data_IF_546977282202
#
_entry.id   IF_546977282202
#
_cell.length_a   1.000
_cell.length_b   1.000
_cell.length_c   1.000
_cell.angle_alpha   90.00
_cell.angle_beta   90.00
_cell.angle_gamma   90.00
#
_symmetry.space_group_name_H-M   'P 1'
#
loop_
_entity.id
_entity.type
_entity.pdbx_description
1 polymer ?
#
# COMPACT_ATOMS: atom_id res chain seq x y z
N UNK A 1 -4.78 10.89 -30.80
CA UNK A 1 -6.07 10.76 -29.88
C UNK A 1 -5.36 11.63 -28.57
N UNK A 2 -6.53 12.61 -28.09
CA UNK A 2 -5.71 13.82 -27.34
C UNK A 2 -5.87 13.24 -26.30
N UNK A 3 -5.26 12.68 -25.40
CA UNK A 3 -4.53 12.58 -23.86
C UNK A 3 -5.38 13.34 -22.94
N UNK A 4 -6.73 12.93 -22.68
CA UNK A 4 -7.62 14.14 -21.53
C UNK A 4 -6.47 14.18 -20.23
N UNK A 5 -5.64 15.32 -20.24
CA UNK A 5 -5.29 15.63 -19.12
C UNK A 5 -5.92 15.60 -17.59
N UNK A 6 -7.15 15.70 -17.76
CA UNK A 6 -7.86 15.07 -16.90
C UNK A 6 -8.94 14.68 -17.12
N UNK A 7 -9.05 13.50 -15.65
CA UNK A 7 -10.66 12.71 -15.92
C UNK A 7 -12.18 13.73 -15.85
N UNK A 8 -13.17 13.45 -16.18
CA UNK A 8 -14.49 14.04 -16.20
C UNK A 8 -15.03 13.97 -14.91
N UNK A 9 -15.68 14.75 -14.15
CA UNK A 9 -16.36 14.80 -12.64
C UNK A 9 -17.08 13.72 -12.58
N UNK A 10 -18.15 12.89 -13.74
CA UNK A 10 -18.84 11.81 -13.75
C UNK A 10 -18.18 10.55 -13.21
N UNK A 11 -16.80 10.73 -14.09
CA UNK A 11 -15.99 9.75 -13.39
C UNK A 11 -14.88 9.08 -12.38
N UNK A 12 -15.19 10.07 -11.08
CA UNK A 12 -14.22 10.43 -10.58
C UNK A 12 -14.99 9.38 -9.17
N UNK A 13 -14.13 9.02 -8.18
CA UNK A 13 -15.37 8.02 -6.71
C UNK A 13 -16.13 8.62 -6.06
N UNK A 14 -16.39 8.39 -5.58
CA UNK A 14 -17.34 9.23 -4.41
C UNK A 14 -17.74 7.91 -3.42
N UNK A 15 -18.36 8.27 -1.78
CA UNK A 15 -18.89 7.48 -0.96
C UNK A 15 -19.96 8.34 -0.47
N UNK A 16 -21.28 8.35 -0.81
CA UNK A 16 -22.12 9.41 -0.31
C UNK A 16 -22.13 9.27 0.95
N UNK A 17 -22.08 10.37 1.63
CA UNK A 17 -21.92 11.27 3.03
C UNK A 17 -20.49 11.03 3.87
N UNK A 18 -19.50 10.66 2.35
CA UNK A 18 -18.25 10.20 3.55
C UNK A 18 -17.41 11.19 2.47
N UNK A 19 -17.40 11.08 1.29
CA UNK A 19 -16.77 12.13 0.34
C UNK A 19 -17.10 12.32 -0.84
N UNK A 20 -17.65 13.37 -1.31
CA UNK A 20 -17.88 13.78 -3.01
C UNK A 20 -16.97 13.67 -3.71
N UNK A 21 -16.75 13.33 -5.05
CA UNK A 21 -16.51 13.26 -6.01
C UNK A 21 -15.73 14.69 -6.47
N UNK A 22 -16.46 15.62 -6.18
CA UNK A 22 -15.45 17.21 -6.04
C UNK A 22 -14.41 17.28 -5.06
N UNK A 23 -14.34 16.60 -3.41
CA UNK A 23 -13.73 16.65 -2.71
C UNK A 23 -12.28 15.50 -3.00
N UNK A 24 -12.62 14.59 -3.19
CA UNK A 24 -11.63 13.54 -4.35
C UNK A 24 -11.00 14.31 -5.33
N UNK A 25 -11.46 15.04 -5.84
CA UNK A 25 -10.34 15.62 -7.19
C UNK A 25 -9.93 16.88 -6.19
N UNK A 26 -10.42 17.22 -5.13
CA UNK A 26 -9.39 18.52 -4.07
C UNK A 26 -8.23 18.03 -3.94
N UNK A 27 -8.72 16.62 -2.73
CA UNK A 27 -7.80 15.48 -2.55
C UNK A 27 -6.34 15.52 -3.82
N UNK A 28 -6.95 14.88 -4.38
CA UNK A 28 -6.22 14.65 -5.53
C UNK A 28 -4.96 16.13 -5.98
N UNK A 29 -5.97 17.20 -6.23
CA UNK A 29 -5.40 18.47 -6.75
C UNK A 29 -3.93 18.49 -5.37
N UNK A 30 -4.23 18.57 -4.29
CA UNK A 30 -3.51 18.93 -3.07
C UNK A 30 -2.42 18.03 -3.35
N UNK A 31 -2.05 16.83 -3.68
CA UNK A 31 -1.05 16.20 -3.92
C UNK A 31 -0.34 16.30 -4.81
N UNK A 32 -1.25 16.93 -6.31
CA UNK A 32 -0.10 16.95 -7.51
C UNK A 32 0.86 18.41 -7.19
N UNK A 33 -0.41 19.33 -6.49
CA UNK A 33 0.36 20.65 -5.96
C UNK A 33 1.61 20.66 -5.08
N UNK A 34 1.78 19.21 -3.94
CA UNK A 34 3.11 18.79 -3.32
C UNK A 34 4.16 18.64 -4.56
N UNK A 35 3.89 17.71 -5.81
CA UNK A 35 4.57 17.47 -6.65
C UNK A 35 5.72 17.97 -7.00
N UNK A 36 6.64 17.94 -7.06
CA UNK A 36 8.33 18.28 -7.56
C UNK A 36 8.30 18.69 -8.95
N UNK A 37 9.23 19.39 -9.37
CA UNK A 37 9.50 19.76 -11.00
C UNK A 37 9.78 18.68 -11.87
N UNK A 38 10.87 17.44 -11.38
CA UNK A 38 10.89 16.58 -11.56
C UNK A 38 10.16 15.44 -11.62
N UNK A 39 8.93 15.44 -11.07
CA UNK A 39 7.76 14.98 -11.07
C UNK A 39 7.73 13.60 -9.72
N UNK A 40 8.64 13.86 -8.71
CA UNK A 40 8.85 13.20 -7.58
C UNK A 40 7.40 13.33 -6.90
N UNK A 41 6.83 13.03 -5.75
CA UNK A 41 6.49 13.37 -5.10
C UNK A 41 6.38 12.82 -3.54
N UNK A 42 6.87 14.63 -2.39
CA UNK A 42 7.28 13.58 -1.60
C UNK A 42 6.33 13.46 -0.20
N UNK A 43 6.73 12.74 0.74
CA UNK A 43 5.93 12.69 2.02
C UNK A 43 5.05 13.92 2.42
N UNK A 44 5.80 15.08 2.19
CA UNK A 44 5.14 16.34 2.78
C UNK A 44 6.36 17.75 1.95
N UNK A 45 5.97 18.42 1.42
CA UNK A 45 6.73 19.70 1.11
C UNK A 45 7.91 19.85 1.73
N UNK A 46 9.16 19.62 1.27
CA UNK A 46 10.67 19.69 1.73
C UNK A 46 11.15 18.04 2.14
N UNK A 47 10.68 17.54 2.71
CA UNK A 47 10.98 16.25 3.20
C UNK A 47 11.03 15.45 2.17
N UNK A 48 11.16 14.22 2.59
CA UNK A 48 11.50 12.95 1.66
C UNK A 48 10.84 12.58 0.80
N UNK A 49 11.17 11.67 -0.43
CA UNK A 49 10.13 10.48 -1.03
C UNK A 49 10.73 9.11 -0.69
N UNK A 50 10.05 8.38 -0.82
CA UNK A 50 10.40 6.82 -0.73
C UNK A 50 9.21 6.30 -1.92
N UNK A 51 9.63 4.93 -2.64
CA UNK A 51 9.01 4.74 -3.84
C UNK A 51 7.55 4.09 -3.59
N UNK A 52 7.23 3.70 -2.43
CA UNK A 52 5.97 3.18 -2.11
C UNK A 52 5.26 4.18 -1.83
N UNK A 53 5.23 5.18 -1.24
CA UNK A 53 4.41 6.03 -0.97
C UNK A 53 4.19 7.19 -2.03
N UNK A 54 5.66 7.30 -3.00
CA UNK A 54 5.52 8.10 -4.47
C UNK A 54 4.48 7.26 -5.25
N UNK A 55 4.69 6.15 -5.04
CA UNK A 55 3.45 5.14 -6.28
C UNK A 55 1.83 5.19 -5.75
N UNK A 56 1.78 5.10 -4.88
CA UNK A 56 0.53 5.64 -4.00
C UNK A 56 -0.49 7.14 -4.27
N UNK A 57 0.79 8.12 -4.04
CA UNK A 57 0.17 8.97 -4.61
C UNK A 57 0.22 9.23 -5.91
N UNK A 58 1.15 8.53 -6.59
CA UNK A 58 0.78 8.41 -8.26
C UNK A 58 -0.75 7.87 -8.67
N UNK A 59 -0.91 6.63 -8.13
CA UNK A 59 -2.23 5.95 -8.07
C UNK A 59 -4.04 6.89 -7.98
N UNK A 60 -3.40 7.91 -6.83
CA UNK A 60 -4.89 8.22 -5.83
C UNK A 60 -4.62 10.12 -6.87
N UNK A 61 -4.12 10.23 -7.40
CA UNK A 61 -3.47 11.56 -8.28
C UNK A 61 -4.67 10.97 -9.86
N UNK A 62 -4.38 9.81 -10.32
CA UNK A 62 -4.65 9.13 -11.43
C UNK A 62 -6.30 8.68 -11.19
N UNK A 63 -6.66 8.36 -9.80
CA UNK A 63 -8.41 8.38 -9.77
C UNK A 63 -8.62 9.35 -9.00
N UNK A 64 -8.60 10.15 -8.85
CA UNK A 64 -8.82 12.30 -8.24
C UNK A 64 -8.74 12.88 -10.32
N UNK A 65 -8.40 12.33 -10.86
CA UNK A 65 -8.68 13.13 -12.29
C UNK A 65 -7.25 14.10 -12.92
N UNK A 66 -6.38 13.47 -11.68
CA UNK A 66 -4.88 14.65 -11.64
C UNK A 66 -3.96 13.88 -12.91
N UNK A 67 -4.36 13.32 -14.21
CA UNK A 67 -3.60 12.31 -14.79
C UNK A 67 -2.47 12.73 -14.93
N UNK A 68 -2.02 13.89 -15.94
CA UNK A 68 -1.20 14.13 -16.35
C UNK A 68 -0.04 14.35 -14.63
N UNK A 69 -0.70 14.70 -13.58
CA UNK A 69 0.65 14.76 -12.43
C UNK A 69 1.03 13.63 -12.46
N UNK A 70 -0.31 12.12 -12.38
CA UNK A 70 0.23 10.80 -12.00
C UNK A 70 1.46 10.56 -12.89
N UNK A 71 0.99 10.22 -14.62
CA UNK A 71 1.76 10.22 -15.39
C UNK A 71 3.74 10.85 -14.99
N UNK A 72 3.25 12.35 -14.51
CA UNK A 72 4.91 12.53 -14.65
C UNK A 72 5.61 11.75 -13.32
N UNK A 73 4.57 11.40 -12.21
CA UNK A 73 5.26 10.81 -10.93
C UNK A 73 5.65 9.39 -11.48
N UNK A 74 5.04 8.99 -12.25
CA UNK A 74 6.17 7.85 -12.94
C UNK A 74 6.91 7.75 -13.84
N UNK A 75 6.96 8.57 -14.90
CA UNK A 75 7.93 9.19 -15.42
C UNK A 75 9.39 8.92 -14.60
N UNK A 76 9.50 9.78 -13.17
CA UNK A 76 10.01 9.78 -12.94
C UNK A 76 11.04 8.79 -11.90
N UNK A 77 10.17 7.41 -11.84
CA UNK A 77 10.64 6.40 -11.15
C UNK A 77 11.91 5.82 -11.73
N UNK A 78 11.86 5.02 -13.29
CA UNK A 78 13.26 4.85 -13.95
C UNK A 78 14.28 5.85 -13.51
N UNK A 79 14.28 6.66 -13.28
CA UNK A 79 15.06 7.80 -13.47
C UNK A 79 16.42 7.80 -12.29
N UNK A 80 15.87 6.92 -10.84
CA UNK A 80 16.18 6.92 -9.84
C UNK A 80 16.36 5.29 -9.40
N UNK A 81 16.53 4.78 -10.77
CA UNK A 81 16.60 3.19 -10.92
C UNK A 81 17.76 3.01 -10.30
N UNK A 82 18.83 1.88 -9.48
CA UNK A 82 19.44 1.33 -9.55
C UNK A 82 19.80 0.51 -10.19
N UNK A 83 20.87 0.23 -10.95
CA UNK A 83 21.46 -1.02 -11.66
C UNK A 83 20.97 -2.17 -11.30
N UNK A 84 21.16 -2.80 -10.28
CA UNK A 84 20.35 -4.02 -9.69
C UNK A 84 18.77 -4.27 -9.79
N UNK A 85 18.41 -3.33 -10.11
CA UNK A 85 16.80 -3.17 -9.99
C UNK A 85 16.43 -2.36 -8.70
N UNK A 86 16.86 -2.42 -7.46
CA UNK A 86 16.27 -2.00 -6.74
C UNK A 86 16.25 -0.09 -6.74
N UNK A 87 15.92 0.38 -5.84
CA UNK A 87 15.69 1.80 -5.34
C UNK A 87 15.87 2.37 -4.29
N UNK A 88 16.36 3.54 -4.06
CA UNK A 88 16.84 4.28 -2.80
C UNK A 88 15.94 4.39 -1.79
N UNK A 89 15.81 3.45 -0.58
CA UNK A 89 15.05 3.84 0.73
C UNK A 89 14.85 5.22 1.21
N UNK A 90 15.56 6.07 1.29
CA UNK A 90 15.15 7.56 1.02
C UNK A 90 15.91 8.30 -0.13
N UNK A 91 15.31 9.42 -0.14
CA UNK A 91 15.61 10.41 -1.32
C UNK A 91 14.73 11.44 -0.62
N UNK A 92 16.22 12.86 -0.28
CA UNK A 92 15.95 14.42 -0.25
C UNK A 92 16.78 15.26 -1.24
N UNK A 93 16.17 15.73 -1.17
CA UNK A 93 16.31 17.09 -2.19
C UNK A 93 16.99 16.08 -3.88
N UNK A 94 16.33 15.42 -4.17
CA UNK A 94 17.12 14.62 -5.50
C UNK A 94 18.06 13.52 -5.26
N UNK A 95 18.50 13.75 -3.86
CA UNK A 95 19.98 12.78 -3.52
C UNK A 95 19.08 11.55 -3.00
N UNK A 96 19.64 10.74 -2.86
CA UNK A 96 19.59 9.08 -2.28
C UNK A 96 20.37 9.91 -0.35
N UNK A 97 19.50 10.02 0.30
CA UNK A 97 20.03 10.14 1.99
C UNK A 97 20.23 8.27 2.54
N UNK A 98 19.21 7.59 1.90
CA UNK A 98 19.45 6.13 2.60
C UNK A 98 19.37 5.44 1.06
N UNK A 99 20.79 5.16 0.25
CA UNK A 99 20.56 4.17 -0.98
C UNK A 99 20.82 3.17 -1.02
N UNK A 100 20.01 1.94 0.38
CA UNK A 100 19.56 0.77 0.38
C UNK A 100 18.28 0.53 0.24
N UNK A 101 18.70 -0.78 -0.70
CA UNK A 101 17.53 -0.96 -1.26
C UNK A 101 16.17 -1.63 -0.35
N UNK A 102 14.93 -0.66 -0.49
CA UNK A 102 13.99 -1.71 0.63
C UNK A 102 13.51 -2.52 -0.20
N UNK A 103 13.12 -3.85 0.53
CA UNK A 103 12.29 -4.91 -0.75
C UNK A 103 11.00 -4.91 -1.15
N UNK A 104 10.31 -4.61 0.52
CA UNK A 104 8.59 -3.70 -0.22
C UNK A 104 8.16 -2.33 -1.26
N UNK A 105 9.30 -1.54 -1.05
CA UNK A 105 8.75 -0.26 -1.60
C UNK A 105 9.72 -0.88 -3.23
N UNK A 106 11.00 -1.31 -3.15
CA UNK A 106 10.91 -1.51 -4.27
C UNK A 106 10.16 -2.76 -5.51
N UNK A 107 9.50 -3.80 -4.64
CA UNK A 107 8.32 -4.10 -5.08
C UNK A 107 6.92 -3.27 -5.84
N UNK A 108 6.75 -2.27 -5.16
CA UNK A 108 5.38 -1.63 -4.86
C UNK A 108 5.26 -0.86 -6.64
N UNK A 109 6.31 -0.65 -7.83
CA UNK A 109 5.74 0.09 -8.96
C UNK A 109 4.13 -1.11 -9.31
N UNK A 110 5.32 -2.04 -9.61
CA UNK A 110 4.21 -3.62 -10.10
C UNK A 110 2.68 -3.02 -10.12
N UNK A 111 2.17 -2.58 -8.63
CA UNK A 111 1.34 -2.16 -8.61
C UNK A 111 0.50 -0.87 -8.90
N UNK A 112 1.30 -0.30 -8.86
CA UNK A 112 1.11 1.36 -9.36
C UNK A 112 0.67 1.02 -11.11
N UNK A 113 1.54 0.32 -11.87
CA UNK A 113 1.89 0.33 -13.57
C UNK A 113 0.54 -1.02 -13.63
N UNK A 114 -0.09 -1.94 -12.95
CA UNK A 114 -0.91 -2.49 -13.38
C UNK A 114 -2.48 -1.83 -12.81
N UNK A 115 -2.61 -1.04 -11.73
CA UNK A 115 -3.33 0.17 -11.74
C UNK A 115 -3.40 1.09 -12.75
N UNK A 116 -2.56 1.57 -13.18
CA UNK A 116 -2.37 2.58 -14.19
C UNK A 116 -3.16 1.84 -15.44
N UNK A 117 -2.85 0.48 -16.00
CA UNK A 117 -3.01 -0.10 -16.82
C UNK A 117 -5.12 -0.74 -16.51
N UNK A 118 -5.37 -0.59 -15.24
CA UNK A 118 -6.84 -1.30 -15.34
C UNK A 118 -8.03 0.20 -15.22
N UNK A 119 -7.22 1.41 -15.12
CA UNK A 119 -7.84 2.61 -15.42
C UNK A 119 -7.63 3.11 -16.30
N UNK A 120 -6.51 3.33 -17.64
CA UNK A 120 -6.34 3.68 -18.56
C UNK A 120 -6.33 3.00 -19.78
N UNK A 121 -6.22 2.01 -19.61
CA UNK A 121 -6.24 0.96 -20.88
C UNK A 121 -5.07 1.27 -21.90
N UNK A 122 -3.76 1.72 -21.52
CA UNK A 122 -2.72 2.30 -22.49
C UNK A 122 -1.58 0.98 -22.23
N UNK A 123 -1.58 0.30 -23.22
CA UNK A 123 -0.47 -0.92 -22.89
C UNK A 123 0.64 -0.63 -23.56
N UNK A 124 0.75 1.05 -23.75
CA UNK A 124 2.03 1.57 -24.52
C UNK A 124 2.61 2.03 -23.36
N UNK A 125 1.99 2.43 -22.18
CA UNK A 125 2.57 2.63 -20.99
C UNK A 125 3.08 1.89 -19.95
N UNK A 126 2.17 0.53 -20.21
CA UNK A 126 2.92 -0.63 -19.43
C UNK A 126 4.28 -1.37 -20.48
N UNK A 127 4.23 -1.22 -21.64
CA UNK A 127 5.11 -1.22 -22.00
C UNK A 127 6.67 -0.85 -21.55
N UNK A 128 6.01 0.72 -21.49
CA UNK A 128 7.71 1.61 -21.28
C UNK A 128 8.05 1.37 -20.10
N UNK A 129 7.19 1.01 -18.92
CA UNK A 129 7.51 0.97 -17.46
C UNK A 129 7.97 -0.53 -17.69
N UNK A 130 7.58 -1.84 -18.38
CA UNK A 130 8.07 -3.01 -18.09
C UNK A 130 9.28 -3.53 -18.02
N UNK A 131 10.33 -2.87 -18.07
CA UNK A 131 11.86 -3.25 -17.93
C UNK A 131 12.19 -2.84 -16.82
N UNK A 132 11.56 -1.51 -16.06
CA UNK A 132 11.77 -1.06 -14.23
C UNK A 132 11.00 -2.12 -13.55
N UNK A 133 10.01 -2.43 -13.80
CA UNK A 133 8.98 -3.43 -13.23
C UNK A 133 9.85 -4.47 -12.98
N UNK A 134 10.05 -5.40 -13.86
CA UNK A 134 10.99 -6.60 -14.28
C UNK A 134 12.24 -6.66 -13.27
N UNK A 135 12.96 -5.70 -13.58
CA UNK A 135 14.63 -5.29 -13.05
C UNK A 135 14.30 -5.59 -11.31
N UNK A 136 12.88 -4.80 -11.16
CA UNK A 136 12.83 -4.58 -9.48
C UNK A 136 12.41 -6.06 -9.01
N UNK A 137 11.16 -6.45 -9.65
CA UNK A 137 10.28 -7.78 -9.02
C UNK A 137 11.73 -8.77 -9.21
N UNK A 138 12.74 -9.28 -10.05
CA UNK A 138 13.57 -10.09 -9.98
C UNK A 138 14.98 -9.69 -8.74
N UNK A 139 14.95 -8.29 -8.60
CA UNK A 139 15.87 -8.13 -7.44
C UNK A 139 14.79 -8.69 -6.14
N UNK A 140 13.82 -8.61 -6.30
CA UNK A 140 13.02 -8.43 -5.10
C UNK A 140 12.76 -9.93 -4.81
N UNK A 141 12.92 -11.07 -5.60
CA UNK A 141 12.34 -12.33 -5.60
C UNK A 141 14.05 -12.85 -5.06
N UNK A 142 15.12 -12.31 -5.21
CA UNK A 142 16.39 -12.69 -4.93
C UNK A 142 16.08 -12.37 -3.46
N UNK A 143 15.49 -11.72 -2.95
CA UNK A 143 15.68 -11.59 -1.62
C UNK A 143 15.33 -12.37 -0.68
N UNK A 144 14.40 -13.43 -1.28
CA UNK A 144 13.43 -14.70 -0.92
C UNK A 144 14.28 -15.58 0.65
N UNK A 145 14.13 -15.38 1.80
CA UNK A 145 14.84 -16.32 2.82
C UNK A 145 14.14 -17.81 2.49
N UNK A 146 15.08 -18.96 3.43
CA UNK A 146 14.62 -20.37 3.38
C UNK A 146 13.06 -20.30 3.92
N UNK A 147 12.38 -19.96 4.62
CA UNK A 147 11.25 -20.05 5.02
C UNK A 147 9.97 -19.56 4.53
N UNK A 148 10.20 -18.75 3.13
CA UNK A 148 9.32 -18.14 2.17
C UNK A 148 9.17 -16.92 2.66
N UNK A 149 9.65 -15.98 3.45
CA UNK A 149 9.38 -14.38 3.80
C UNK A 149 10.25 -13.79 3.14
N UNK A 150 10.28 -12.42 2.87
CA UNK A 150 11.08 -11.45 2.23
C UNK A 150 12.25 -10.62 2.63
N UNK A 151 13.22 -10.83 2.64
CA UNK A 151 14.31 -9.87 3.53
C UNK A 151 13.60 -8.40 3.30
N UNK A 152 13.90 -7.98 4.95
CA UNK A 152 13.76 -6.18 4.50
C UNK A 152 14.61 -5.27 4.02
N UNK A 153 16.21 -5.45 3.51
CA UNK A 153 17.08 -4.76 3.22
C UNK A 153 17.95 -6.01 2.57
N UNK A 154 18.64 -6.20 1.97
CA UNK A 154 19.57 -7.02 1.67
C UNK A 154 20.80 -7.48 3.15
N UNK A 155 21.18 -6.34 3.51
CA UNK A 155 21.66 -6.25 5.04
C UNK A 155 21.04 -6.50 6.35
N UNK A 156 20.20 -7.40 6.06
CA UNK A 156 19.21 -7.78 7.29
C UNK A 156 18.69 -9.21 6.93
N UNK A 157 19.10 -9.95 8.19
CA UNK A 157 18.38 -11.68 7.88
C UNK A 157 17.13 -11.51 8.46
N UNK A 158 16.55 -10.67 8.13
CA UNK A 158 15.19 -10.91 8.71
C UNK A 158 13.78 -10.25 7.86
N UNK A 159 12.78 -10.24 7.67
CA UNK A 159 11.28 -10.08 6.85
C UNK A 159 10.58 -9.32 7.49
N UNK A 160 10.02 -8.87 7.48
CA UNK A 160 9.04 -7.68 7.66
C UNK A 160 7.27 -8.69 7.59
N UNK A 161 6.05 -8.58 8.42
CA UNK A 161 5.10 -9.65 7.76
C UNK A 161 4.19 -8.46 6.99
N UNK A 162 3.86 -7.69 7.61
CA UNK A 162 3.11 -6.35 6.51
C UNK A 162 4.12 -6.27 5.53
N UNK A 163 5.26 -5.89 5.13
CA UNK A 163 6.04 -5.98 3.89
C UNK A 163 6.04 -7.06 3.19
N UNK A 164 5.98 -8.01 3.99
CA UNK A 164 5.81 -9.31 2.82
C UNK A 164 4.54 -9.58 2.47
N UNK A 165 3.13 -8.87 2.86
CA UNK A 165 2.48 -9.27 2.65
C UNK A 165 1.92 -8.23 1.59
N UNK A 166 2.60 -6.73 1.56
CA UNK A 166 2.43 -5.93 0.46
C UNK A 166 3.23 -6.70 -1.07
N UNK A 167 4.89 -7.04 -0.43
CA UNK A 167 5.24 -7.99 -1.77
C UNK A 167 4.51 -8.70 -2.41
N UNK A 168 3.60 -9.91 -1.68
CA UNK A 168 2.82 -10.59 -2.48
C UNK A 168 1.66 -9.87 -3.26
N UNK A 169 0.94 -9.17 -2.79
CA UNK A 169 0.11 -8.24 -3.52
C UNK A 169 1.51 -7.94 -5.12
N UNK A 170 2.21 -7.25 -5.08
CA UNK A 170 3.25 -6.95 -6.24
C UNK A 170 3.42 -7.86 -6.70
N UNK A 171 3.72 -9.21 -6.72
CA UNK A 171 4.14 -9.97 -7.58
C UNK A 171 3.33 -10.65 -7.86
N UNK A 172 1.49 -10.63 -7.73
CA UNK A 172 0.57 -10.27 -8.45
C UNK A 172 0.18 -9.98 -8.89
N UNK A 173 0.60 -8.46 -8.90
CA UNK A 173 0.23 -7.41 -9.90
C UNK A 173 1.45 -7.39 -11.04
N UNK A 174 3.05 -7.58 -10.67
CA UNK A 174 4.21 -8.23 -11.97
C UNK A 174 3.26 -9.21 -12.21
N UNK A 175 3.20 -9.99 -12.27
CA UNK A 175 2.45 -11.57 -12.56
C UNK A 175 1.37 -10.92 -14.23
N UNK A 176 0.27 -10.43 -13.37
CA UNK A 176 -0.54 -9.99 -13.93
C UNK A 176 -0.06 -9.46 -15.63
N UNK A 177 0.77 -8.08 -14.80
CA UNK A 177 1.61 -7.45 -16.64
C UNK A 177 2.33 -8.44 -17.11
N UNK A 178 2.95 -9.53 -16.89
CA UNK A 178 3.83 -10.44 -17.55
C UNK A 178 3.09 -11.06 -18.36
N UNK A 179 1.83 -11.55 -17.75
CA UNK A 179 0.75 -12.50 -18.56
C UNK A 179 0.08 -11.17 -19.52
N UNK A 180 -0.24 -10.09 -19.73
CA UNK A 180 -0.67 -9.13 -20.44
C UNK A 180 0.60 -9.04 -21.35
N UNK A 181 1.77 -9.24 -21.49
CA UNK A 181 3.07 -8.45 -22.17
C UNK A 181 3.33 -9.71 -23.33
N UNK A 182 2.41 -11.12 -22.41
CA UNK A 182 3.04 -12.24 -23.20
C UNK A 182 5.06 -12.63 -22.94
N UNK A 183 4.87 -12.02 -21.53
CA UNK A 183 6.24 -12.72 -21.02
C UNK A 183 6.61 -13.60 -19.35
N UNK A 184 6.17 -14.08 -19.26
CA UNK A 184 5.61 -15.17 -18.58
C UNK A 184 6.82 -15.32 -17.67
N UNK A 185 6.85 -15.18 -15.96
CA UNK A 185 7.95 -14.73 -14.97
C UNK A 185 7.59 -16.08 -13.81
N UNK A 186 8.05 -17.43 -14.56
CA UNK A 186 7.27 -18.67 -13.40
C UNK A 186 8.24 -18.36 -12.03
N UNK A 187 9.08 -17.55 -11.83
CA UNK A 187 9.73 -17.66 -10.74
C UNK A 187 9.13 -16.57 -9.75
N UNK A 188 8.60 -15.96 -10.17
CA UNK A 188 8.02 -14.60 -9.49
C UNK A 188 6.48 -15.45 -8.94
N UNK A 189 5.98 -16.14 -9.45
CA UNK A 189 4.89 -17.15 -9.13
C UNK A 189 5.35 -18.67 -8.06
N UNK A 190 6.38 -18.74 -8.18
CA UNK A 190 6.84 -19.98 -7.00
C UNK A 190 7.55 -19.36 -5.95
N UNK A 191 8.01 -18.02 -5.81
CA UNK A 191 7.90 -16.90 -4.76
C UNK A 191 6.62 -16.90 -4.52
N UNK A 192 6.10 -16.15 -4.77
CA UNK A 192 4.46 -15.98 -4.80
C UNK A 192 4.16 -16.70 -3.65
N UNK A 193 4.09 -17.81 -3.91
CA UNK A 193 3.79 -19.28 -3.48
C UNK A 193 4.08 -19.30 -2.43
N UNK A 194 5.64 -19.48 -2.11
CA UNK A 194 6.40 -19.86 -0.44
C UNK A 194 5.86 -18.41 0.52
N UNK A 195 5.56 -17.25 -0.55
CA UNK A 195 6.01 -15.97 0.29
C UNK A 195 4.14 -16.12 0.91
N UNK A 196 2.75 -16.26 0.25
CA UNK A 196 1.84 -16.46 0.66
C UNK A 196 1.50 -17.96 1.76
N UNK A 197 2.23 -18.85 1.44
CA UNK A 197 2.48 -19.88 2.44
C UNK A 197 3.13 -19.76 3.87
N UNK A 198 4.14 -19.29 3.72
CA UNK A 198 5.15 -18.44 5.12
C UNK A 198 4.00 -17.03 6.02
N UNK A 199 3.09 -16.30 5.40
CA UNK A 199 2.58 -15.42 5.50
C UNK A 199 1.06 -15.92 6.71
N UNK A 200 0.81 -17.18 5.78
CA UNK A 200 -0.56 -17.90 6.49
C UNK A 200 -0.31 -18.64 7.78
N UNK A 201 1.00 -19.33 7.09
CA UNK A 201 1.25 -20.73 8.02
C UNK A 201 2.34 -20.36 9.37
N UNK A 202 3.25 -19.76 9.58
CA UNK A 202 4.52 -19.27 9.87
C UNK A 202 4.92 -17.73 10.25
N UNK A 203 3.88 -17.26 10.50
CA UNK A 203 3.93 -15.65 11.08
C UNK A 203 4.52 -15.67 12.35
N UNK A 204 5.29 -16.80 13.05
CA UNK A 204 6.59 -16.63 14.13
C UNK A 204 7.86 -16.98 13.44
N UNK A 205 7.84 -16.86 12.27
CA UNK A 205 9.27 -16.62 11.62
C UNK A 205 9.89 -14.97 11.68
N UNK A 206 8.79 -14.48 11.45
CA UNK A 206 9.19 -12.80 11.10
C UNK A 206 9.36 -12.14 12.36
N UNK A 207 9.68 -11.06 11.96
CA UNK A 207 10.25 -10.05 12.77
C UNK A 207 9.08 -9.88 13.61
N UNK A 208 9.03 -9.45 14.57
CA UNK A 208 8.21 -9.11 15.55
C UNK A 208 7.90 -7.52 15.55
N UNK A 209 6.45 -7.51 15.02
CA UNK A 209 6.28 -6.07 15.29
C UNK A 209 4.42 -5.90 15.11
N UNK A 210 4.40 -6.83 16.21
CA UNK A 210 3.23 -6.91 16.39
C UNK A 210 2.22 -5.73 17.28
N UNK A 211 3.10 -4.67 17.65
CA UNK A 211 2.49 -3.58 18.14
C UNK A 211 1.86 -2.47 17.26
N UNK A 212 2.50 -3.08 16.01
CA UNK A 212 2.14 -1.68 14.69
C UNK A 212 0.91 -2.69 14.23
N UNK A 213 -0.24 -1.58 13.61
CA UNK A 213 -1.59 -1.88 13.04
C UNK A 213 -1.33 -2.75 11.72
N UNK A 214 -0.32 -2.24 11.35
CA UNK A 214 0.06 -3.14 9.75
C UNK A 214 0.22 -4.49 10.00
N UNK A 215 1.38 -5.17 10.79
CA UNK A 215 1.05 -6.39 11.22
C UNK A 215 0.00 -7.19 11.08
N UNK A 216 -1.12 -6.78 11.77
CA UNK A 216 -2.73 -7.31 11.89
C UNK A 216 -3.17 -7.10 10.60
N UNK A 217 -3.24 -5.85 9.34
CA UNK A 217 -4.45 -6.03 8.42
C UNK A 217 -3.29 -6.42 7.43
N UNK A 218 -2.46 -6.08 7.19
CA UNK A 218 -1.80 -6.17 6.31
C UNK A 218 -1.51 -7.88 5.34
N UNK A 219 -1.67 -8.65 5.92
CA UNK A 219 -1.79 -9.95 5.40
C UNK A 219 -3.26 -10.08 4.94
N UNK A 220 -4.17 -9.55 5.32
CA UNK A 220 -5.27 -9.36 4.53
C UNK A 220 -5.45 -8.15 3.32
N UNK A 221 -4.85 -7.37 3.42
CA UNK A 221 -5.17 -6.35 2.69
C UNK A 221 -4.18 -6.93 1.33
N UNK A 222 -3.03 -7.02 1.51
CA UNK A 222 -2.07 -7.68 0.49
C UNK A 222 -2.63 -8.93 -0.03
N UNK A 223 -3.72 -9.77 0.61
CA UNK A 223 -4.27 -10.95 0.09
C UNK A 223 -3.64 -12.43 -0.10
N UNK A 224 -2.72 -12.77 0.88
CA UNK A 224 -1.97 -13.67 1.00
C UNK A 224 -2.86 -14.61 2.34
N UNK A 225 -3.68 -14.06 3.44
CA UNK A 225 -5.01 -14.47 4.16
C UNK A 225 -6.21 -14.10 3.55
N UNK A 226 -7.69 -15.03 3.79
CA UNK A 226 -8.65 -15.07 2.84
C UNK A 226 -9.38 -15.65 3.53
N UNK A 227 -10.75 -15.50 3.23
CA UNK A 227 -11.83 -16.09 4.10
C UNK A 227 -11.80 -15.80 5.14
N UNK A 228 -12.66 -17.14 6.03
CA UNK A 228 -13.26 -17.53 7.29
C UNK A 228 -11.34 -16.86 7.94
N UNK A 229 -10.03 -17.15 7.90
CA UNK A 229 -8.94 -16.31 8.50
C UNK A 229 -8.80 -15.60 8.27
N UNK A 230 -8.86 -14.51 7.59
CA UNK A 230 -9.09 -12.91 7.52
C UNK A 230 -10.20 -12.45 8.22
N UNK A 231 -11.66 -13.22 8.28
CA UNK A 231 -12.56 -12.63 9.19
C UNK A 231 -11.88 -12.52 10.31
N UNK A 232 -11.22 -14.09 11.05
CA UNK A 232 -10.73 -14.44 12.53
C UNK A 232 -9.41 -13.42 12.49
N UNK A 233 -8.85 -13.34 11.46
CA UNK A 233 -7.51 -12.27 12.51
C UNK A 233 -7.89 -10.78 12.22
N UNK A 234 -8.69 -9.99 11.66
CA UNK A 234 -9.44 -8.67 11.61
C UNK A 234 -10.22 -8.49 12.91
N UNK A 235 -11.04 -9.60 13.61
CA UNK A 235 -11.44 -9.73 14.69
C UNK A 235 -10.75 -9.83 16.06
N UNK A 236 -9.37 -10.41 15.97
CA UNK A 236 -8.52 -10.52 16.91
C UNK A 236 -7.85 -9.61 17.66
N UNK A 237 -7.24 -8.32 17.18
CA UNK A 237 -7.49 -7.18 17.89
C UNK A 237 -8.02 -6.07 17.20
N UNK A 238 -9.22 -6.39 17.11
CA UNK A 238 -10.29 -4.79 16.72
C UNK A 238 -10.05 -4.18 17.67
N UNK A 239 -10.49 -4.37 18.96
CA UNK A 239 -10.67 -3.52 20.42
C UNK A 239 -8.91 -2.94 21.17
N UNK A 240 -8.19 -3.39 20.15
CA UNK A 240 -6.49 -2.76 20.78
C UNK A 240 -6.40 -1.56 19.66
N UNK A 241 -7.17 -1.74 18.38
CA UNK A 241 -6.29 -0.63 17.52
C UNK A 241 -7.36 0.10 17.21
N UNK A 242 -8.88 -0.42 17.30
CA UNK A 242 -10.13 0.73 16.57
C UNK A 242 -10.62 1.90 17.79
N UNK A 243 -10.44 2.88 17.72
CA UNK A 243 -10.65 4.01 18.26
C UNK A 243 -12.26 4.52 17.85
N UNK A 244 -13.23 3.89 18.26
CA UNK A 244 -14.49 4.74 17.80
C UNK A 244 -14.63 5.90 17.57
N UNK A 245 -15.18 6.19 16.49
CA UNK A 245 -15.20 7.99 16.09
C UNK A 245 -14.02 8.72 15.70
N UNK A 246 -12.67 8.07 15.61
CA UNK A 246 -11.45 8.22 15.35
C UNK A 246 -10.68 7.83 14.37
N UNK A 247 -10.63 6.47 14.31
CA UNK A 247 -10.08 5.54 13.36
C UNK A 247 -9.22 4.55 13.85
N UNK A 248 -7.97 4.02 13.59
CA UNK A 248 -7.24 3.14 14.27
C UNK A 248 -5.71 3.76 15.18
N UNK A 249 -5.60 3.06 15.89
CA UNK A 249 -3.79 3.53 16.02
C UNK A 249 -3.02 2.65 15.41
N UNK A 250 -2.00 3.50 15.44
CA UNK A 250 -0.42 2.95 14.13
C UNK A 250 0.02 2.14 14.93
N UNK A 251 0.28 2.28 16.49
CA UNK A 251 0.81 1.67 17.13
C UNK A 251 -0.10 1.03 18.68
N UNK A 252 -0.47 0.43 19.15
CA UNK A 252 -1.29 -0.36 20.24
C UNK A 252 -1.20 0.30 21.32
N UNK A 253 0.09 0.84 21.89
CA UNK A 253 0.46 1.47 23.29
C UNK A 253 0.11 3.06 22.77
N UNK A 254 -0.05 3.71 21.93
CA UNK A 254 -0.01 4.78 21.66
C UNK A 254 -1.74 5.81 21.34
N UNK A 255 -1.96 6.73 22.11
CA UNK A 255 -2.93 7.26 22.01
C UNK A 255 -2.83 8.04 20.88
N UNK A 256 -2.44 7.66 19.22
CA UNK A 256 -2.54 8.13 18.45
C UNK A 256 -3.03 7.39 16.95
N UNK A 257 -4.32 7.95 16.23
CA UNK A 257 -4.85 7.33 15.20
C UNK A 257 -4.46 8.09 14.57
N UNK A 258 -3.98 7.31 13.23
CA UNK A 258 -3.64 7.83 12.13
C UNK A 258 -4.53 7.50 10.58
N UNK A 259 -4.20 8.29 9.62
CA UNK A 259 -5.09 8.35 8.84
C UNK A 259 -5.02 7.02 7.25
N UNK A 260 -4.04 7.21 7.30
CA UNK A 260 -3.99 6.72 6.25
C UNK A 260 -3.96 4.64 6.65
N UNK A 261 -3.15 4.38 7.88
CA UNK A 261 -3.75 3.09 8.45
C UNK A 261 -4.81 3.02 8.63
N UNK A 262 -5.99 3.73 9.00
CA UNK A 262 -7.54 3.69 9.15
C UNK A 262 -7.89 3.45 7.44
N UNK A 263 -7.24 4.21 6.60
CA UNK A 263 -7.98 3.79 5.40
C UNK A 263 -7.88 2.46 4.54
N UNK A 264 -6.16 2.15 5.00
CA UNK A 264 -5.91 0.25 5.17
C UNK A 264 -6.89 -0.58 5.31
N UNK A 265 -7.12 -0.46 6.63
CA UNK A 265 -8.22 -1.33 7.25
C UNK A 265 -9.19 -1.22 6.65
N UNK A 266 -9.83 0.32 6.16
CA UNK A 266 -11.13 -0.13 5.71
C UNK A 266 -11.18 -0.71 4.05
N UNK A 267 -10.14 -0.54 3.58
CA UNK A 267 -9.69 -1.09 2.44
C UNK A 267 -9.53 -3.25 2.41
N UNK A 268 -9.14 -3.14 3.64
CA UNK A 268 -8.79 -4.91 4.23
C UNK A 268 -10.58 -5.56 4.41
N UNK A 269 -10.88 -4.74 5.22
CA UNK A 269 -12.38 -5.55 5.60
C UNK A 269 -13.43 -4.80 4.09
N UNK A 270 -12.96 -4.35 3.03
CA UNK A 270 -13.77 -4.25 2.17
C UNK A 270 -13.45 -5.33 1.22
N UNK A 271 -12.35 -5.84 1.30
CA UNK A 271 -12.02 -7.46 0.88
C UNK A 271 -12.58 -8.14 1.08
N UNK A 272 -12.54 -8.33 2.81
CA UNK A 272 -13.86 -9.59 3.36
C UNK A 272 -14.54 -9.47 2.96
N UNK A 273 -15.72 -8.28 2.57
CA UNK A 273 -16.98 -7.77 2.65
C UNK A 273 -17.75 -7.35 3.69
N UNK A 274 -17.02 -6.91 4.37
CA UNK A 274 -17.52 -6.01 5.80
C UNK A 274 -17.21 -4.58 5.29
N UNK A 275 -17.95 -4.24 4.67
CA UNK A 275 -18.41 -2.78 3.91
C UNK A 275 -19.28 -2.14 5.12
N UNK A 276 -19.83 -2.53 6.43
CA UNK A 276 -20.08 -1.49 7.35
C UNK A 276 -19.56 -0.90 8.14
N UNK A 277 -18.32 -2.18 8.49
CA UNK A 277 -17.16 -1.24 9.65
C UNK A 277 -16.28 -1.07 8.48
N UNK A 278 -16.09 -1.19 7.25
CA UNK A 278 -14.94 0.12 6.19
C UNK A 278 -15.45 1.44 5.99
N UNK A 279 -16.88 1.15 6.07
CA UNK A 279 -17.56 2.70 5.56
C UNK A 279 -18.04 3.80 6.81
N UNK A 280 -18.01 2.85 8.14
CA UNK A 280 -17.30 3.89 9.25
C UNK A 280 -16.04 4.39 9.77
N UNK A 281 -14.79 3.13 9.29
CA UNK A 281 -13.80 3.65 9.47
C UNK A 281 -13.42 4.80 8.66
N UNK A 282 -14.06 4.72 7.51
CA UNK A 282 -13.63 6.38 6.38
C UNK A 282 -14.44 6.91 6.83
N UNK A 283 -15.12 6.93 7.19
CA UNK A 283 -15.84 8.08 7.77
C UNK A 283 -15.33 8.69 9.40
N UNK A 284 -15.12 8.15 10.03
CA UNK A 284 -14.75 8.30 11.41
C UNK A 284 -13.17 9.07 11.26
N UNK A 285 -12.06 8.36 10.53
CA UNK A 285 -11.11 9.71 10.08
C UNK A 285 -11.05 10.67 9.53
N UNK A 286 -12.16 11.66 8.84
CA UNK A 286 -12.30 12.68 8.19
C UNK A 286 -12.16 13.45 9.11
N UNK A 287 -12.64 13.68 10.21
CA UNK A 287 -12.13 14.53 10.93
C UNK A 287 -10.21 15.45 10.67
N UNK A 288 -9.60 14.58 10.18
CA UNK A 288 -8.03 14.42 9.60
C UNK A 288 -8.22 15.32 8.50
N UNK A 289 -9.45 15.75 7.57
CA UNK A 289 -9.68 16.38 6.45
C UNK A 289 -8.84 17.96 6.85
N UNK A 290 -8.26 18.65 5.86
CA UNK A 290 -7.54 19.76 6.32
C UNK A 290 -8.07 20.62 4.98
N UNK A 291 -7.86 21.69 5.21
CA UNK A 291 -8.44 23.27 4.01
C UNK A 291 -7.60 22.45 2.59
N UNK A 292 -8.46 22.44 1.59
CA UNK A 292 -7.98 22.90 0.57
C UNK A 292 -7.87 20.92 -0.26
N UNK A 293 -8.52 20.05 0.60
CA UNK A 293 -8.79 18.57 0.61
C UNK A 293 -7.19 18.01 1.23
N UNK A 294 -6.34 18.51 1.74
CA UNK A 294 -5.16 17.79 2.52
C UNK A 294 -5.58 16.92 3.43
N UNK A 295 -4.63 15.86 3.90
CA UNK A 295 -5.18 15.26 5.02
C UNK A 295 -3.32 15.15 5.94
N UNK A 296 -4.03 15.78 7.37
CA UNK A 296 -3.04 15.46 8.43
C UNK A 296 -3.08 13.81 8.70
N UNK A 297 -1.22 13.50 9.17
CA UNK A 297 -0.99 12.55 9.07
C UNK A 297 -1.87 11.18 10.28
N UNK A 298 -2.10 12.28 11.65
CA UNK A 298 -2.77 11.83 12.48
C UNK A 298 -3.12 12.98 13.87
N UNK A 299 -3.81 12.09 14.76
CA UNK A 299 -4.67 12.81 15.69
C UNK A 299 -3.88 12.07 16.84
N UNK A 300 -3.34 12.94 18.23
CA UNK A 300 -3.41 12.38 19.58
C UNK A 300 -4.79 12.84 20.28
N UNK A 301 -5.27 11.42 20.40
CA UNK A 301 -6.23 12.02 21.95
C UNK A 301 -5.85 11.88 23.41
N UNK A 302 -6.68 12.72 23.95
CA UNK A 302 -6.83 12.08 25.53
C UNK A 302 -7.23 10.56 26.01
N UNK A 303 -6.79 9.87 26.21
CA UNK A 303 -6.71 8.60 27.07
C UNK A 303 -7.03 8.24 28.45
N UNK A 304 -5.56 9.55 29.12
CA UNK A 304 -5.54 9.76 30.07
C UNK A 304 -4.96 11.31 30.24
N UNK A 305 -6.56 12.04 31.30
CA UNK A 305 -5.64 13.47 31.64
C UNK A 305 -4.53 13.56 33.04
N UNK A 306 -3.96 12.90 33.21
CA UNK A 306 -3.06 13.64 34.03
C UNK A 306 -1.44 13.35 33.83
N UNK A 307 -1.02 13.28 32.23
CA UNK A 307 0.48 13.54 32.11
C UNK A 307 0.71 14.77 31.98
N UNK A 308 0.36 16.06 31.32
CA UNK A 308 0.72 17.16 30.96
C UNK A 308 1.25 17.21 29.28
N UNK A 309 0.74 15.60 28.52
CA UNK A 309 1.21 15.72 27.30
C UNK A 309 0.37 16.86 26.18
N UNK A 310 0.65 17.27 25.22
CA UNK A 310 -0.33 17.68 24.27
C UNK A 310 -1.23 16.90 23.90
N UNK A 311 -2.86 17.58 23.92
CA UNK A 311 -3.96 16.05 23.71
C UNK A 311 -4.72 16.66 22.85
N UNK A 312 -5.18 15.95 22.29
CA UNK A 312 -6.55 16.95 21.08
C UNK A 312 -5.38 17.67 19.85
N UNK A 313 -4.56 16.69 19.34
CA UNK A 313 -4.23 17.63 18.38
C UNK A 313 -3.22 16.95 17.44
N UNK A 314 -3.62 17.58 16.43
CA UNK A 314 -2.79 16.99 14.79
C UNK A 314 -1.14 16.51 15.04
N UNK A 315 -0.67 15.31 14.94
CA UNK A 315 0.53 14.89 15.12
C UNK A 315 0.82 14.03 13.83
N UNK A 316 2.07 13.98 13.10
CA UNK A 316 3.07 15.15 13.02
C UNK A 316 2.21 16.25 12.85
N UNK A 317 2.50 17.78 13.01
CA UNK A 317 2.26 18.62 12.44
C UNK A 317 2.88 18.96 11.03
N UNK A 318 1.89 17.95 10.40
CA UNK A 318 2.13 17.62 8.87
C UNK A 318 0.65 17.72 8.45
N UNK A 319 0.63 17.50 6.78
CA UNK A 319 0.00 16.52 5.75
C UNK A 319 0.87 16.41 4.87
N UNK A 320 0.02 15.25 4.96
CA UNK A 320 1.06 14.11 3.87
C UNK A 320 0.34 13.06 2.08
N UNK A 321 1.29 13.72 1.80
CA UNK A 321 0.71 12.95 0.55
C UNK A 321 0.04 11.85 0.46
N UNK A 322 0.59 10.99 1.47
CA UNK A 322 0.09 9.00 2.05
C UNK A 322 -0.89 9.13 2.36
N UNK A 323 -1.29 10.23 3.31
CA UNK A 323 -2.81 10.24 4.03
C UNK A 323 -4.04 10.41 2.92
N UNK A 324 -3.27 11.63 2.03
CA UNK A 324 -4.65 11.91 1.13
C UNK A 324 -4.54 11.09 0.17
N UNK A 325 -3.59 10.02 -0.59
CA UNK A 325 -3.32 8.83 -0.98
C UNK A 325 -4.17 7.80 -0.92
N UNK A 326 -4.22 7.72 0.14
CA UNK A 326 -5.13 6.65 1.14
C UNK A 326 -6.41 6.56 1.20
N UNK A 327 -6.49 8.17 1.41
CA UNK A 327 -7.93 8.38 1.60
C UNK A 327 -8.61 8.32 0.34
N UNK A 328 -8.54 8.78 -0.92
CA UNK A 328 -8.89 8.75 -2.29
C UNK A 328 -8.56 7.07 -2.61
N UNK A 329 -7.88 5.95 -2.48
CA UNK A 329 -8.11 4.68 -2.48
C UNK A 329 -8.92 4.07 -2.10
N UNK A 330 -9.37 4.42 -0.72
CA UNK A 330 -10.28 3.38 0.28
C UNK A 330 -11.67 4.37 -0.25
N UNK A 331 -12.01 5.83 -1.09
CA UNK A 331 -13.41 5.81 -1.62
C UNK A 331 -13.00 5.15 -3.15
N UNK A 332 -12.05 5.23 -3.79
CA UNK A 332 -12.39 4.76 -4.99
C UNK A 332 -12.93 2.69 -4.69
N UNK A 333 -12.16 2.44 -3.60
CA UNK A 333 -12.50 0.75 -3.51
C UNK A 333 -14.26 0.73 -3.14
N UNK A 334 -13.85 1.33 -1.64
CA UNK A 334 -15.80 1.68 -1.24
C UNK A 334 -17.00 2.09 -1.93
N UNK A 335 -16.37 2.79 -3.01
CA UNK A 335 -17.19 3.31 -3.88
C UNK A 335 -18.09 2.85 -5.21
N UNK A 336 -17.28 1.26 -5.37
CA UNK A 336 -17.54 0.28 -6.37
C UNK A 336 -19.10 0.05 -5.85
N UNK A 337 -19.28 -0.57 -4.79
CA UNK A 337 -20.78 -0.55 -3.91
C UNK A 337 -21.97 -0.44 -4.94
N UNK A 338 -21.66 1.50 -4.66
CA UNK A 338 -22.57 2.30 -5.17
C UNK A 338 -22.20 2.44 -6.93
N UNK A 339 -21.68 2.03 -7.75
CA UNK A 339 -20.95 1.97 -8.56
C UNK A 339 -20.43 3.72 -8.63
N UNK A 340 -19.93 3.97 -8.06
CA UNK A 340 -18.90 5.41 -7.86
C UNK A 340 -17.53 4.93 -8.02
N UNK A 341 -16.78 4.34 -8.43
CA UNK A 341 -15.89 3.52 -8.93
C UNK A 341 -15.04 3.90 -10.00
N UNK A 342 -13.70 3.76 -10.17
CA UNK A 342 -12.82 3.70 -11.19
C UNK A 342 -12.73 2.46 -11.20
N UNK A 343 -12.04 1.94 -12.57
CA UNK A 343 -11.68 0.37 -12.84
C UNK A 343 -10.91 -0.15 -12.66
N UNK A 344 -9.63 0.78 -11.56
CA UNK A 344 -8.85 0.92 -10.74
C UNK A 344 -9.03 0.47 -9.07
N UNK A 345 -10.62 0.39 -8.56
CA UNK A 345 -10.67 0.49 -7.93
C UNK A 345 -10.27 -1.00 -6.84
N UNK A 346 -10.69 -2.10 -7.41
CA UNK A 346 -10.30 -3.57 -6.96
C UNK A 346 -8.73 -3.35 -6.84
N UNK A 347 -8.24 -2.74 -6.96
CA UNK A 347 -6.17 -3.00 -6.65
C UNK A 347 -5.99 -3.71 -5.59
N UNK A 348 -6.10 -2.22 -4.55
CA UNK A 348 -6.16 -2.52 -3.34
C UNK A 348 -6.51 -3.47 -2.44
N UNK A 349 -7.87 -3.99 -2.76
CA UNK A 349 -8.41 -5.14 -2.07
C UNK A 349 -7.93 -6.56 -3.34
N UNK A 350 -7.24 -6.58 -3.99
CA UNK A 350 -6.64 -7.43 -5.05
C UNK A 350 -7.73 -8.22 -5.80
N UNK A 351 -8.97 -7.69 -5.85
CA UNK A 351 -10.24 -7.89 -6.59
C UNK A 351 -9.64 -8.10 -8.20
N UNK A 352 -8.56 -7.44 -8.53
CA UNK A 352 -8.58 -6.87 -10.21
C UNK A 352 -7.67 -7.56 -10.03
N UNK A 353 -6.80 -8.21 -9.69
CA UNK A 353 -5.53 -9.21 -9.80
C UNK A 353 -6.15 -10.60 -10.74
N UNK A 354 -5.37 -11.59 -10.73
CA UNK A 354 -5.24 -13.20 -11.48
C UNK A 354 -5.22 -13.67 -10.42
N UNK A 355 -5.67 -15.04 -10.64
CA UNK A 355 -5.97 -16.10 -9.21
C UNK A 355 -4.63 -15.67 -8.55
N UNK A 356 -4.84 -16.14 -7.14
CA UNK A 356 -3.89 -16.05 -5.93
C UNK A 356 -3.04 -17.42 -6.30
N UNK A 357 -2.08 -17.55 -5.91
CA UNK A 357 -0.62 -18.13 -6.26
C UNK A 357 -1.04 -19.36 -5.14
N UNK A 358 -0.91 -20.55 -6.00
CA UNK A 358 -0.78 -22.02 -5.79
C UNK A 358 -0.06 -22.47 -4.19
N UNK A 359 -0.89 -23.38 -3.70
CA UNK A 359 0.01 -23.38 -1.87
C UNK A 359 0.96 -24.55 -2.48
N UNK A 360 2.16 -23.78 -2.18
CA UNK A 360 3.94 -24.42 -1.95
C UNK A 360 4.28 -25.28 -0.88
N UNK A 361 3.18 -25.52 0.23
CA UNK A 361 3.94 -25.64 1.82
C UNK A 361 4.44 -27.19 1.58
N UNK A 362 4.52 -28.27 0.49
CA UNK A 362 4.86 -29.11 0.49
C UNK A 362 6.82 -29.18 -0.15
N UNK A 363 6.90 -27.63 -1.29
CA UNK A 363 8.03 -27.31 -1.80
C UNK A 363 8.78 -26.13 -0.53
N UNK A 364 8.25 -25.85 0.45
CA UNK A 364 8.54 -24.40 1.16
C UNK A 364 9.44 -25.51 2.19
N UNK A 365 11.08 -24.65 2.33
CA UNK A 365 12.08 -25.34 2.97
C UNK A 365 11.78 -24.51 4.35
N UNK A 366 10.41 -23.91 4.86
CA UNK A 366 10.09 -23.52 6.18
C UNK A 366 9.75 -24.84 7.09
N UNK A 367 9.25 -25.89 7.13
CA UNK A 367 9.12 -26.88 7.50
C UNK A 367 10.51 -27.58 7.86
N UNK A 368 11.31 -27.15 7.22
CA UNK A 368 12.98 -27.71 7.90
C UNK A 368 13.26 -26.84 9.19
N UNK A 369 13.06 -25.11 8.73
CA UNK A 369 13.81 -24.53 9.69
C UNK A 369 12.48 -24.09 10.85
N UNK A 370 11.61 -24.29 10.99
CA UNK A 370 10.77 -24.59 11.94
C UNK A 370 11.42 -26.22 12.87
N UNK A 371 11.35 -26.92 12.31
CA UNK A 371 12.07 -28.01 12.79
C UNK A 371 13.42 -27.96 13.46
N UNK A 372 13.85 -27.30 13.37
CA UNK A 372 15.41 -26.73 13.62
C UNK A 372 15.56 -25.50 14.67
N UNK A 373 14.29 -24.94 14.63
CA UNK A 373 14.14 -23.87 15.93
C UNK A 373 13.71 -24.73 16.79
N UNK A 374 12.57 -25.64 16.96
CA UNK A 374 12.31 -26.62 17.96
C UNK A 374 12.91 -27.53 18.49
N UNK A 375 14.51 -27.64 17.78
CA UNK A 375 15.15 -28.70 19.02
C UNK A 375 16.17 -27.55 19.91
N UNK A 376 16.20 -26.33 19.74
CA UNK A 376 16.80 -25.40 20.34
C UNK A 376 16.55 -24.79 21.84
N UNK A 377 15.01 -25.14 22.18
CA UNK A 377 13.93 -24.33 23.61
C UNK A 377 14.35 -25.39 24.57
#
# INVERSE_FOLDING_TARGET
MTHLARLPMSQLPSVDGVLSAAQVAESAASIAAMQEPCGAVPWTVGEHVDIWNHVEAAMAMLVGGEVAAAERAYQWVPTIQHDDGSWPMKIVNGMAEDDRGEVNMSAYLAVGIWHHWLVRRDLRFVQRFWPSVRAGLDWVVAQQLPFGGIQWTPTEDFALLAGSSSIYQSLRAGVAIAELLDDPQPEWELAGGRLGHAVREHRDLFEDKSTYSMDWYYPVLGGPVRGRAAHDLLASRWDEFVVPGLGIRCVDTNPWVTGAETCELAMALDAIGDHPRALALLRDMQHLRGDGGTYWTGWVYDDHPANGEPRDVYWPVEHTTYTAAAVILAVDALGEVAGHSTAGSGIMRGTSLGPHFGELALECECVVATGAHRSRS
#
